data_IF_806657132150
#
_entry.id   IF_806657132150
#
_cell.length_a   1.000
_cell.length_b   1.000
_cell.length_c   1.000
_cell.angle_alpha   90.00
_cell.angle_beta   90.00
_cell.angle_gamma   90.00
#
_symmetry.space_group_name_H-M   'P 1'
#
loop_
_entity.id
_entity.type
_entity.pdbx_description
1 polymer ?
#
# COMPACT_ATOMS: atom_id res chain seq x y z
N UNK A 1 34.35 -14.29 30.47
CA UNK A 1 35.18 -13.94 29.12
C UNK A 1 36.04 -12.48 29.21
N UNK A 2 36.91 -12.92 28.17
CA UNK A 2 38.04 -11.29 28.62
C UNK A 2 37.69 -10.84 27.05
N UNK A 3 36.87 -9.89 27.70
CA UNK A 3 36.78 -8.23 26.41
C UNK A 3 38.08 -8.08 26.39
N UNK A 4 38.40 -8.25 24.90
CA UNK A 4 39.43 -8.00 24.31
C UNK A 4 39.12 -6.27 24.41
N UNK A 5 40.25 -5.58 25.05
CA UNK A 5 40.68 -4.03 25.20
C UNK A 5 40.91 -3.36 24.61
N UNK A 6 41.54 -4.40 23.08
CA UNK A 6 42.62 -3.29 22.03
C UNK A 6 42.21 -3.49 20.97
N UNK A 7 40.52 -2.88 20.65
CA UNK A 7 40.66 -2.34 19.18
C UNK A 7 40.29 -0.80 19.35
N UNK A 8 40.56 -0.79 17.84
CA UNK A 8 40.49 0.91 17.76
C UNK A 8 39.01 1.17 16.87
N UNK A 9 38.49 2.11 16.64
CA UNK A 9 37.45 2.77 16.30
C UNK A 9 37.16 2.55 14.90
N UNK A 10 38.23 2.19 13.88
CA UNK A 10 38.60 2.00 12.93
C UNK A 10 38.38 0.92 12.87
N UNK A 11 39.18 -0.31 13.84
CA UNK A 11 38.76 -1.57 13.35
C UNK A 11 37.34 -2.33 12.90
N UNK A 12 36.44 -1.51 14.30
CA UNK A 12 35.56 -2.03 14.40
C UNK A 12 34.52 -1.81 12.81
N UNK A 13 34.83 -0.33 12.32
CA UNK A 13 34.16 0.35 11.48
C UNK A 13 34.38 -0.80 10.00
N UNK A 14 35.78 -1.38 9.76
CA UNK A 14 36.08 -1.76 8.77
C UNK A 14 35.62 -3.49 9.01
N UNK A 15 35.34 -4.37 10.12
CA UNK A 15 34.46 -5.19 10.67
C UNK A 15 32.89 -5.34 9.80
N UNK A 16 32.43 -4.12 9.91
CA UNK A 16 31.39 -4.09 9.65
C UNK A 16 31.37 -3.87 7.79
N UNK A 17 32.27 -2.92 7.62
CA UNK A 17 32.18 -2.87 5.83
C UNK A 17 32.17 -4.17 5.42
N UNK A 18 33.43 -4.94 6.11
CA UNK A 18 33.95 -6.14 5.43
C UNK A 18 32.04 -7.35 5.39
N UNK A 19 31.69 -7.55 6.63
CA UNK A 19 29.82 -8.30 6.61
C UNK A 19 29.35 -7.73 5.29
N UNK A 20 29.09 -6.22 5.34
CA UNK A 20 28.27 -6.09 4.24
C UNK A 20 29.09 -5.74 2.77
N UNK A 21 29.97 -6.44 2.90
CA UNK A 21 30.63 -6.48 1.30
C UNK A 21 30.48 -7.70 1.22
N UNK A 22 30.65 -8.90 2.23
CA UNK A 22 30.21 -10.38 1.99
C UNK A 22 28.77 -10.97 1.88
N UNK A 23 27.61 -9.79 2.39
CA UNK A 23 26.48 -10.40 1.90
C UNK A 23 26.01 -9.35 0.66
N UNK A 24 26.86 -8.47 0.13
CA UNK A 24 26.37 -7.67 -0.85
C UNK A 24 26.71 -8.92 -2.17
N UNK A 25 28.11 -9.34 -2.23
CA UNK A 25 28.85 -10.90 -2.96
C UNK A 25 27.83 -11.70 -3.06
N UNK A 26 27.51 -12.18 -2.04
CA UNK A 26 26.31 -13.50 -2.02
C UNK A 26 24.96 -13.20 -2.76
N UNK A 27 24.81 -11.82 -2.44
CA UNK A 27 23.24 -11.12 -3.34
C UNK A 27 23.74 -11.44 -4.88
N UNK A 28 25.13 -10.79 -5.02
CA UNK A 28 25.30 -10.93 -6.50
C UNK A 28 25.93 -12.44 -7.52
N UNK A 29 26.30 -13.30 -6.47
CA UNK A 29 26.19 -14.26 -7.20
C UNK A 29 24.76 -15.30 -6.58
N UNK A 30 23.56 -15.22 -6.06
CA UNK A 30 22.72 -15.29 -5.95
C UNK A 30 21.47 -15.07 -7.45
N UNK A 31 21.62 -13.54 -7.46
CA UNK A 31 21.29 -12.53 -8.97
C UNK A 31 21.73 -13.40 -10.09
N UNK A 32 23.03 -14.37 -10.06
CA UNK A 32 23.37 -15.02 -11.35
C UNK A 32 22.76 -15.93 -11.54
N UNK A 33 22.09 -16.66 -10.23
CA UNK A 33 21.62 -18.31 -10.52
C UNK A 33 19.95 -18.20 -10.91
N UNK A 34 19.34 -16.87 -10.77
CA UNK A 34 17.89 -16.76 -11.04
C UNK A 34 17.88 -17.16 -12.69
N UNK A 35 17.35 -18.34 -13.15
CA UNK A 35 16.76 -18.70 -14.22
C UNK A 35 15.24 -19.13 -13.76
N UNK A 36 14.99 -19.94 -15.20
CA UNK A 36 13.65 -20.63 -15.25
C UNK A 36 12.84 -20.97 -14.30
N UNK A 37 13.28 -21.92 -13.42
CA UNK A 37 12.33 -22.09 -12.20
C UNK A 37 11.99 -20.92 -11.44
N UNK A 38 12.80 -19.47 -11.19
CA UNK A 38 12.01 -18.43 -11.11
C UNK A 38 11.03 -18.26 -11.88
N UNK A 39 11.19 -18.17 -12.79
CA UNK A 39 9.43 -18.05 -13.49
C UNK A 39 8.74 -18.60 -13.17
N UNK A 40 8.58 -19.70 -13.18
CA UNK A 40 8.16 -21.25 -13.29
C UNK A 40 7.59 -21.00 -11.67
N UNK A 41 8.09 -20.44 -10.86
CA UNK A 41 7.62 -20.20 -9.86
C UNK A 41 6.38 -19.31 -9.66
N UNK A 42 7.09 -17.95 -10.04
CA UNK A 42 5.91 -16.93 -10.42
C UNK A 42 4.67 -17.09 -11.09
N UNK A 43 4.67 -17.89 -12.19
CA UNK A 43 3.45 -18.43 -13.20
C UNK A 43 2.62 -19.22 -12.05
N UNK A 44 3.32 -20.38 -11.42
CA UNK A 44 2.61 -20.95 -10.51
C UNK A 44 1.67 -20.30 -9.54
N UNK A 45 2.08 -19.51 -8.98
CA UNK A 45 1.41 -18.79 -8.23
C UNK A 45 0.16 -17.57 -8.77
N UNK A 46 0.69 -17.37 -9.99
CA UNK A 46 -0.32 -16.69 -11.01
C UNK A 46 -1.65 -17.52 -11.36
N UNK A 47 -1.21 -18.48 -12.03
CA UNK A 47 -2.38 -19.91 -12.63
C UNK A 47 -3.39 -19.98 -10.71
N UNK A 48 -3.14 -19.46 -9.46
CA UNK A 48 -4.09 -20.61 -8.54
C UNK A 48 -4.66 -19.20 -8.24
N UNK A 49 -6.12 -20.10 -7.46
CA UNK A 49 -6.74 -19.03 -7.07
C UNK A 49 -6.72 -18.88 -5.51
N UNK A 50 -5.80 -19.66 -4.93
CA UNK A 50 -5.42 -19.30 -3.59
C UNK A 50 -4.06 -18.35 -3.38
N UNK A 51 -4.12 -18.74 -1.70
CA UNK A 51 -2.80 -17.50 -1.13
C UNK A 51 -1.47 -18.16 -1.12
N UNK A 52 -0.74 -17.18 -1.04
CA UNK A 52 0.58 -17.80 -0.61
C UNK A 52 1.05 -18.26 0.92
N UNK A 53 1.38 -19.44 1.63
CA UNK A 53 1.62 -19.35 2.76
C UNK A 53 3.04 -19.93 2.53
N UNK A 54 3.48 -19.23 3.40
CA UNK A 54 5.03 -18.87 4.08
C UNK A 54 5.25 -19.22 5.38
N UNK A 55 6.38 -20.57 5.14
CA UNK A 55 6.58 -20.84 6.22
C UNK A 55 8.43 -21.61 6.90
N UNK A 56 8.46 -21.35 7.92
CA UNK A 56 9.74 -21.48 8.31
C UNK A 56 10.04 -21.72 9.87
N UNK A 57 11.42 -21.49 10.56
CA UNK A 57 11.49 -22.03 11.71
C UNK A 57 12.91 -20.94 12.20
N UNK A 58 12.79 -20.59 13.50
CA UNK A 58 13.68 -19.74 13.91
C UNK A 58 14.27 -18.49 13.03
N UNK A 59 15.53 -18.12 12.66
CA UNK A 59 15.75 -17.05 11.75
C UNK A 59 15.01 -17.19 10.56
N UNK A 60 15.06 -18.12 10.08
CA UNK A 60 14.55 -18.35 8.91
C UNK A 60 12.85 -18.36 9.28
N UNK A 61 12.71 -18.48 9.61
CA UNK A 61 10.55 -17.81 10.06
C UNK A 61 11.01 -16.65 10.44
N UNK A 62 11.66 -15.67 10.72
CA UNK A 62 11.74 -14.42 10.71
C UNK A 62 11.61 -13.93 9.25
N UNK A 63 12.85 -14.55 8.24
CA UNK A 63 12.75 -14.23 7.16
C UNK A 63 11.57 -14.61 6.40
N UNK A 64 10.81 -15.38 6.08
CA UNK A 64 9.52 -16.23 5.95
C UNK A 64 8.10 -15.09 6.21
N UNK A 65 8.22 -14.48 7.69
CA UNK A 65 7.59 -13.86 7.71
C UNK A 65 6.87 -12.46 7.37
N UNK A 66 8.66 -11.64 6.82
CA UNK A 66 8.82 -10.93 6.61
C UNK A 66 8.50 -11.04 4.79
N UNK A 67 8.75 -12.23 3.87
CA UNK A 67 8.28 -12.60 2.82
C UNK A 67 6.69 -12.68 2.77
N UNK A 68 6.41 -12.71 3.49
CA UNK A 68 4.59 -13.24 3.85
C UNK A 68 4.30 -11.83 3.91
N UNK A 69 4.45 -10.64 4.64
CA UNK A 69 3.92 -9.43 4.56
C UNK A 69 4.67 -8.75 3.53
N UNK A 70 5.68 -8.89 2.80
CA UNK A 70 6.12 -7.92 1.42
C UNK A 70 5.01 -8.54 0.36
N UNK A 71 4.86 -9.83 0.53
CA UNK A 71 4.15 -10.40 -0.59
C UNK A 71 2.27 -9.80 -0.06
N UNK A 72 1.83 -9.91 0.91
CA UNK A 72 0.56 -8.99 0.95
C UNK A 72 0.46 -7.75 0.87
N UNK A 73 1.86 -7.13 1.46
CA UNK A 73 1.45 -5.58 0.89
C UNK A 73 1.97 -5.47 -0.12
N UNK A 74 1.99 -6.37 -1.79
CA UNK A 74 2.26 -5.70 -3.02
C UNK A 74 1.46 -6.76 -3.64
N UNK A 75 -0.27 -6.92 -2.86
CA UNK A 75 -0.83 -7.27 -4.06
C UNK A 75 -1.04 -8.92 -4.21
N UNK A 76 -0.03 -9.57 -3.54
CA UNK A 76 -0.64 -11.55 -3.54
C UNK A 76 -0.98 -11.83 -2.29
N UNK A 77 -2.01 -11.83 -1.94
CA UNK A 77 -2.56 -12.52 -0.54
C UNK A 77 -1.25 -13.74 -0.13
N UNK A 78 -1.20 -13.52 0.98
CA UNK A 78 0.04 -14.05 1.81
C UNK A 78 -0.69 -14.37 3.06
N UNK A 79 0.11 -15.67 3.65
CA UNK A 79 0.16 -15.38 5.05
C UNK A 79 1.47 -16.40 5.77
N UNK A 80 1.93 -15.73 7.24
CA UNK A 80 3.01 -16.97 7.71
C UNK A 80 2.37 -18.00 8.43
N UNK A 81 2.77 -19.58 8.21
CA UNK A 81 2.22 -20.59 9.04
C UNK A 81 3.83 -20.78 10.08
N UNK A 82 3.36 -20.90 11.17
CA UNK A 82 4.52 -21.30 12.09
C UNK A 82 4.27 -22.71 11.68
N UNK A 83 5.50 -23.23 11.62
CA UNK A 83 5.95 -25.28 11.46
C UNK A 83 5.36 -26.24 12.24
N UNK A 84 6.28 -25.73 13.80
CA UNK A 84 5.20 -26.23 14.94
C UNK A 84 3.44 -25.95 15.41
N UNK A 85 3.44 -24.66 15.22
CA UNK A 85 2.19 -24.74 15.48
C UNK A 85 1.23 -25.58 14.37
N UNK A 86 1.79 -26.12 13.62
CA UNK A 86 0.61 -26.37 12.13
C UNK A 86 0.74 -28.20 12.51
N UNK A 87 1.43 -28.56 13.19
CA UNK A 87 1.74 -29.56 13.77
C UNK A 87 0.72 -30.17 14.48
N UNK A 88 0.35 -28.90 15.66
CA UNK A 88 -1.19 -28.76 16.50
C UNK A 88 -2.34 -28.38 16.28
N UNK A 89 -2.30 -27.67 14.25
CA UNK A 89 -3.58 -27.63 14.40
C UNK A 89 -3.78 -26.98 12.71
N UNK A 90 -2.99 -26.11 13.02
CA UNK A 90 -3.21 -24.74 12.24
C UNK A 90 -2.77 -25.78 10.80
N UNK A 91 -2.35 -26.76 10.01
CA UNK A 91 -2.69 -27.03 8.28
C UNK A 91 -3.95 -26.72 8.16
N UNK A 92 -5.20 -26.43 8.72
CA UNK A 92 -6.25 -26.07 8.28
C UNK A 92 -5.92 -24.61 7.43
N UNK A 93 -4.90 -23.79 7.75
CA UNK A 93 -4.39 -22.59 7.00
C UNK A 93 -4.08 -23.02 5.62
N UNK A 94 -3.48 -24.28 5.10
CA UNK A 94 -3.15 -24.61 3.74
C UNK A 94 -3.83 -25.14 2.96
N UNK A 95 -5.06 -24.66 1.97
CA UNK A 95 -5.48 -25.34 1.56
C UNK A 95 -4.91 -26.25 0.09
N UNK A 96 -5.46 -26.86 -1.07
CA UNK A 96 -5.45 -27.28 -1.80
C UNK A 96 -4.84 -26.29 -3.03
N UNK A 97 -5.67 -25.26 -3.15
CA UNK A 97 -5.43 -24.15 -4.36
C UNK A 97 -4.13 -23.21 -3.81
N UNK A 98 -3.95 -22.98 -2.23
CA UNK A 98 -2.71 -22.39 -2.52
C UNK A 98 -1.23 -22.77 -2.76
N UNK A 99 0.00 -21.96 -2.42
CA UNK A 99 1.59 -21.95 -3.08
C UNK A 99 1.95 -22.45 -1.54
N UNK A 100 2.63 -23.54 -1.30
CA UNK A 100 3.36 -23.07 -0.35
C UNK A 100 5.10 -22.81 -0.65
N UNK A 101 5.30 -21.57 0.70
CA UNK A 101 6.73 -21.49 -0.12
C UNK A 101 7.46 -21.87 1.79
N UNK A 102 8.24 -22.90 1.08
CA UNK A 102 8.97 -23.56 2.32
C UNK A 102 10.75 -22.67 2.68
N UNK A 103 10.89 -22.03 3.67
CA UNK A 103 12.12 -21.45 3.71
C UNK A 103 12.61 -22.24 4.81
N UNK A 104 13.89 -22.95 4.69
CA UNK A 104 14.93 -23.77 5.57
C UNK A 104 16.04 -24.08 4.71
N UNK A 105 17.11 -22.97 5.31
CA UNK A 105 18.51 -23.08 4.96
C UNK A 105 19.70 -24.10 4.56
N UNK A 106 19.41 -25.26 5.22
CA UNK A 106 19.94 -26.51 5.62
C UNK A 106 19.00 -27.60 4.73
N UNK A 107 17.57 -27.54 4.97
CA UNK A 107 16.57 -27.99 3.87
C UNK A 107 15.91 -29.57 4.85
N UNK A 108 16.79 -29.05 6.06
CA UNK A 108 16.43 -30.70 7.08
C UNK A 108 16.02 -30.09 8.39
N UNK A 109 14.90 -29.43 8.33
CA UNK A 109 14.38 -28.93 9.54
C UNK A 109 12.82 -29.89 9.79
N UNK A 110 13.09 -30.91 10.35
CA UNK A 110 11.89 -31.45 10.41
C UNK A 110 10.25 -31.12 10.71
N UNK A 111 9.78 -30.22 11.02
CA UNK A 111 8.83 -28.73 11.20
C UNK A 111 8.66 -28.55 9.63
N UNK A 112 9.87 -28.24 9.32
CA UNK A 112 9.18 -27.76 8.16
C UNK A 112 9.11 -28.25 6.70
N UNK A 113 9.77 -29.61 7.12
CA UNK A 113 9.23 -30.62 6.08
C UNK A 113 8.16 -31.46 6.17
N UNK A 114 7.46 -31.47 7.60
CA UNK A 114 6.43 -31.93 7.62
C UNK A 114 5.12 -30.94 7.19
N UNK A 115 5.44 -29.11 6.90
CA UNK A 115 4.05 -28.42 6.26
C UNK A 115 4.33 -28.55 5.26
N UNK A 116 5.81 -29.44 4.53
CA UNK A 116 5.92 -29.50 3.03
C UNK A 116 5.46 -30.79 2.56
N UNK A 117 5.58 -31.92 3.38
CA UNK A 117 4.84 -33.28 2.99
C UNK A 117 3.04 -33.19 3.33
N UNK A 118 2.96 -32.04 4.05
CA UNK A 118 1.05 -32.04 4.14
C UNK A 118 0.90 -31.54 2.85
N UNK A 119 1.78 -30.37 2.51
CA UNK A 119 1.23 -29.55 1.12
C UNK A 119 1.26 -30.68 0.01
N UNK A 120 2.39 -31.42 -0.18
CA UNK A 120 2.31 -32.25 -1.13
C UNK A 120 1.32 -33.31 -1.15
N UNK A 121 0.33 -33.34 -0.13
CA UNK A 121 -0.82 -34.97 0.55
C UNK A 121 -1.90 -33.72 -0.12
N UNK A 122 -2.21 -32.85 -0.29
CA UNK A 122 -3.50 -31.91 -0.93
C UNK A 122 -3.39 -31.54 -2.27
N UNK A 123 -2.10 -31.91 -2.90
CA UNK A 123 -1.72 -31.45 -4.08
C UNK A 123 -1.52 -29.79 -4.22
N UNK A 124 -1.42 -28.96 -2.99
CA UNK A 124 -0.40 -27.68 -3.28
C UNK A 124 0.65 -27.37 -3.58
N UNK A 125 1.53 -26.72 -4.80
CA UNK A 125 2.72 -26.99 -5.00
C UNK A 125 3.67 -26.31 -3.88
N UNK A 126 4.90 -26.59 -3.86
CA UNK A 126 5.52 -26.56 -3.03
C UNK A 126 6.86 -25.68 -3.80
N UNK A 127 7.39 -24.30 -3.40
CA UNK A 127 8.78 -23.41 -3.76
C UNK A 127 9.31 -23.75 -2.38
N UNK A 128 10.40 -24.30 -2.66
CA UNK A 128 11.75 -24.12 -1.70
C UNK A 128 12.39 -23.17 -1.70
N UNK A 129 13.10 -22.28 -0.38
CA UNK A 129 14.11 -21.18 -0.63
C UNK A 129 14.81 -21.97 0.34
N UNK A 130 16.32 -22.48 -0.09
CA UNK A 130 17.02 -23.77 0.74
C UNK A 130 18.57 -23.52 -0.38
N UNK A 131 19.64 -23.24 1.01
CA UNK A 131 20.88 -23.67 0.45
C UNK A 131 21.41 -25.17 0.41
N UNK A 132 20.91 -26.34 0.18
CA UNK A 132 20.79 -27.35 0.35
C UNK A 132 20.23 -27.59 -0.64
N UNK A 133 20.40 -27.46 -2.03
CA UNK A 133 20.17 -28.23 -3.08
C UNK A 133 19.81 -30.02 -3.04
N UNK A 134 20.90 -30.30 -2.44
CA UNK A 134 20.55 -31.98 -2.51
C UNK A 134 19.13 -32.52 -1.07
N UNK A 135 18.92 -31.64 -0.15
CA UNK A 135 18.22 -31.86 0.80
C UNK A 135 17.14 -32.01 0.51
N UNK A 136 16.40 -32.90 1.87
CA UNK A 136 14.98 -33.86 1.83
C UNK A 136 13.65 -32.43 1.41
N UNK A 137 14.04 -31.50 1.76
CA UNK A 137 13.25 -30.01 1.39
C UNK A 137 13.72 -29.38 0.05
N UNK A 138 14.89 -29.74 -0.48
CA UNK A 138 14.52 -29.85 -1.76
C UNK A 138 14.14 -30.49 -3.00
N UNK A 139 14.20 -32.13 -2.85
CA UNK A 139 13.41 -33.52 -2.90
C UNK A 139 11.56 -33.02 -2.78
N UNK A 140 11.81 -32.31 -2.01
CA UNK A 140 10.14 -32.41 -1.67
C UNK A 140 9.39 -31.61 -2.13
N UNK A 141 9.91 -30.30 -2.70
CA UNK A 141 10.15 -29.18 -3.38
C UNK A 141 9.43 -29.45 -5.07
N UNK A 142 8.18 -28.88 -5.68
CA UNK A 142 8.10 -28.46 -7.32
C UNK A 142 9.12 -27.75 -7.68
N UNK A 143 9.52 -26.42 -7.50
CA UNK A 143 10.60 -25.56 -7.50
C UNK A 143 11.27 -25.07 -6.62
N UNK A 144 12.25 -25.00 -6.39
CA UNK A 144 13.82 -24.27 -5.75
C UNK A 144 14.47 -23.12 -5.80
N UNK A 145 14.63 -22.52 -5.04
CA UNK A 145 15.62 -21.15 -5.07
C UNK A 145 16.60 -21.70 -4.85
N UNK A 146 17.72 -21.29 -5.15
CA UNK A 146 18.97 -21.70 -4.69
C UNK A 146 19.59 -20.65 -4.05
N UNK A 147 19.28 -20.57 -2.22
CA UNK A 147 19.50 -19.53 -1.62
C UNK A 147 21.13 -20.13 -1.02
N UNK A 148 21.82 -20.75 -1.58
CA UNK A 148 23.39 -21.30 -1.22
C UNK A 148 24.25 -20.28 -1.32
N UNK A 149 25.14 -19.62 0.02
CA UNK A 149 26.22 -19.18 0.13
C UNK A 149 27.63 -19.89 0.27
N UNK A 150 28.67 -18.75 -0.27
CA UNK A 150 30.10 -19.68 0.24
C UNK A 150 30.36 -19.82 1.55
N UNK A 151 29.86 -18.55 2.12
CA UNK A 151 29.86 -18.45 3.39
C UNK A 151 29.21 -17.31 4.52
N UNK A 152 28.98 -17.60 5.66
CA UNK A 152 28.38 -16.68 6.11
C UNK A 152 29.49 -15.53 6.69
N UNK A 153 28.81 -14.32 6.94
CA UNK A 153 29.45 -12.83 7.18
C UNK A 153 29.94 -12.65 8.37
N UNK A 154 29.50 -13.68 9.42
CA UNK A 154 30.25 -13.72 11.45
C UNK A 154 32.06 -14.16 11.14
N UNK A 155 32.32 -13.92 12.13
CA UNK A 155 34.17 -14.05 11.97
C UNK A 155 33.81 -16.07 12.15
N UNK A 156 32.85 -16.67 12.68
CA UNK A 156 32.93 -17.73 12.99
C UNK A 156 32.59 -18.92 12.12
N UNK A 157 32.04 -17.84 10.72
CA UNK A 157 31.43 -19.00 10.10
C UNK A 157 29.62 -19.80 10.26
N UNK A 158 29.21 -19.17 11.48
CA UNK A 158 28.41 -20.13 11.94
C UNK A 158 26.88 -19.52 11.91
N UNK A 159 27.14 -18.15 12.42
CA UNK A 159 25.58 -17.20 12.12
C UNK A 159 24.89 -17.12 11.05
N UNK A 160 23.44 -17.38 10.81
CA UNK A 160 22.90 -17.06 9.35
C UNK A 160 22.82 -15.50 9.65
N UNK A 161 23.53 -14.88 8.28
CA UNK A 161 24.26 -13.67 8.35
C UNK A 161 23.92 -13.98 6.18
N UNK A 162 24.60 -13.80 5.86
CA UNK A 162 24.58 -13.74 3.96
C UNK A 162 23.24 -15.03 3.87
N UNK A 163 23.25 -16.48 4.39
CA UNK A 163 22.61 -16.90 3.80
C UNK A 163 20.73 -16.39 4.40
N UNK A 164 20.61 -15.80 5.78
CA UNK A 164 19.31 -15.18 5.73
C UNK A 164 19.10 -14.31 4.63
N UNK A 165 20.24 -13.23 4.84
CA UNK A 165 20.06 -11.91 3.85
C UNK A 165 19.64 -12.37 2.45
N UNK A 166 20.40 -13.19 1.65
CA UNK A 166 19.90 -14.27 0.21
C UNK A 166 18.34 -14.41 0.49
N UNK A 167 18.32 -15.38 1.57
CA UNK A 167 16.81 -15.78 1.39
C UNK A 167 15.91 -14.69 1.64
N UNK A 168 15.69 -14.00 1.95
CA UNK A 168 14.73 -12.31 2.17
C UNK A 168 15.30 -11.75 0.91
N UNK A 169 15.84 -11.53 0.36
CA UNK A 169 16.42 -11.05 -0.96
C UNK A 169 15.81 -11.84 -2.25
N UNK A 170 15.98 -13.05 -2.37
CA UNK A 170 15.20 -14.26 -2.87
C UNK A 170 13.31 -13.80 -2.81
N UNK A 171 12.97 -14.26 -1.62
CA UNK A 171 11.63 -13.51 -1.72
C UNK A 171 11.30 -12.04 -1.77
N UNK A 172 11.98 -10.84 -1.42
CA UNK A 172 11.47 -9.62 -2.45
C UNK A 172 11.73 -9.68 -3.72
N UNK A 173 12.82 -10.56 -4.33
CA UNK A 173 12.52 -10.25 -5.83
C UNK A 173 11.36 -11.16 -6.48
N UNK A 174 10.54 -11.91 -5.56
CA UNK A 174 9.58 -13.05 -5.93
C UNK A 174 8.74 -12.50 -5.84
N UNK A 175 8.38 -11.26 -4.61
CA UNK A 175 7.34 -10.47 -4.48
C UNK A 175 6.57 -9.78 -5.45
N UNK A 176 7.98 -9.12 -5.77
CA UNK A 176 7.92 -7.96 -6.59
C UNK A 176 8.03 -8.17 -8.10
N UNK A 177 8.40 -9.14 -8.52
CA UNK A 177 8.15 -9.96 -10.00
C UNK A 177 6.83 -10.39 -10.29
N UNK A 178 5.97 -11.10 -9.20
CA UNK A 178 4.50 -10.86 -8.91
C UNK A 178 3.60 -9.70 -9.04
N UNK A 179 3.90 -8.63 -8.11
CA UNK A 179 3.26 -7.81 -8.22
C UNK A 179 3.70 -6.90 -9.80
N UNK A 180 4.77 -6.95 -10.18
CA UNK A 180 5.14 -6.40 -11.44
C UNK A 180 4.04 -7.49 -12.29
N UNK A 181 3.66 -8.83 -12.81
CA UNK A 181 3.49 -9.31 -13.57
C UNK A 181 1.61 -9.73 -13.58
N UNK A 182 1.11 -9.11 -12.54
CA UNK A 182 0.14 -8.32 -11.61
C UNK A 182 -0.60 -7.17 -12.73
N UNK A 183 0.33 -6.45 -12.76
CA UNK A 183 0.42 -4.47 -13.27
C UNK A 183 0.03 -3.69 -12.07
N UNK A 184 0.30 -3.97 -10.66
CA UNK A 184 -0.15 -3.54 -9.60
C UNK A 184 0.36 -2.00 -9.70
N UNK A 185 -1.02 -1.32 -9.21
CA UNK A 185 -0.55 0.07 -9.39
C UNK A 185 0.22 0.98 -8.17
N UNK A 186 0.32 2.11 -8.27
CA UNK A 186 0.83 2.80 -6.71
C UNK A 186 -0.95 2.89 -6.31
N UNK A 187 -1.93 3.09 -6.93
CA UNK A 187 -3.30 3.09 -6.06
C UNK A 187 -3.69 1.85 -5.20
N UNK A 188 -3.48 0.61 -6.30
CA UNK A 188 -3.87 -0.37 -5.32
C UNK A 188 -2.25 -0.71 -4.08
N UNK A 189 -1.43 -0.07 -4.02
CA UNK A 189 -0.67 0.10 -2.88
C UNK A 189 -1.05 0.85 -1.54
N UNK A 190 -1.74 2.22 -2.34
CA UNK A 190 -2.33 2.96 -1.30
C UNK A 190 -3.53 2.28 -0.78
N UNK A 191 -4.32 1.49 -1.36
CA UNK A 191 -5.40 0.70 -0.81
C UNK A 191 -5.10 -0.22 0.12
N UNK A 192 -4.04 -0.64 -0.08
CA UNK A 192 -3.71 -1.87 1.17
C UNK A 192 -2.88 -0.87 2.20
N UNK A 193 -2.34 0.52 2.28
CA UNK A 193 -1.40 1.18 3.16
C UNK A 193 -2.21 2.40 3.57
N UNK A 194 -3.27 1.98 3.81
CA UNK A 194 -4.25 3.69 4.68
C UNK A 194 -3.78 4.69 5.72
N UNK A 195 -3.24 3.64 6.29
CA UNK A 195 -2.75 4.55 7.63
C UNK A 195 -1.03 4.93 7.04
N UNK A 196 -0.10 4.46 6.13
CA UNK A 196 0.92 4.49 6.16
C UNK A 196 0.94 6.17 5.62
N UNK A 197 2.85 6.85 5.27
CA UNK A 197 2.80 7.96 4.86
C UNK A 197 2.71 8.01 3.20
N UNK A 198 3.00 7.18 2.42
CA UNK A 198 2.87 6.95 0.93
C UNK A 198 1.34 6.49 0.91
N UNK A 199 0.38 5.78 1.50
CA UNK A 199 -1.08 5.55 1.25
C UNK A 199 -1.41 6.94 1.37
N UNK A 200 -1.41 7.36 2.64
CA UNK A 200 -2.22 9.09 2.72
C UNK A 200 -1.64 10.24 0.75
N UNK A 201 -0.55 9.92 0.88
CA UNK A 201 -0.18 10.85 -0.42
C UNK A 201 -0.53 10.73 -1.82
N UNK A 202 -1.01 9.32 -2.29
CA UNK A 202 -1.60 8.77 -3.12
C UNK A 202 -2.96 8.92 -3.00
N UNK A 203 -3.88 8.85 -1.50
CA UNK A 203 -5.01 8.98 -1.66
C UNK A 203 -6.09 9.65 -2.31
N UNK A 204 -6.94 9.70 -3.40
CA UNK A 204 -7.86 10.96 -3.92
C UNK A 204 -9.02 11.17 -3.16
N UNK A 205 -9.33 12.03 -3.91
CA UNK A 205 -10.07 13.34 -3.63
C UNK A 205 -11.37 12.56 -3.15
N UNK A 206 -11.71 11.76 -3.82
CA UNK A 206 -12.69 11.22 -3.67
C UNK A 206 -12.87 10.30 -2.04
N UNK A 207 -11.80 9.84 -1.69
CA UNK A 207 -12.08 9.34 -0.25
C UNK A 207 -11.79 10.59 0.82
N UNK A 208 -11.69 11.79 1.06
CA UNK A 208 -11.94 12.48 1.77
C UNK A 208 -12.77 13.94 0.95
N UNK A 209 -13.76 14.14 0.64
CA UNK A 209 -14.67 14.73 0.40
C UNK A 209 -15.85 14.33 1.16
N UNK A 210 -17.03 15.41 1.47
CA UNK A 210 -17.88 15.72 2.30
C UNK A 210 -18.89 14.89 0.69
N UNK A 211 -19.68 13.98 1.23
CA UNK A 211 -20.55 13.30 -0.06
C UNK A 211 -21.69 14.46 -0.47
N UNK A 212 -22.36 14.14 -1.60
CA UNK A 212 -23.89 14.96 -2.07
C UNK A 212 -24.67 14.92 -1.33
N UNK A 213 -25.13 14.13 -0.57
CA UNK A 213 -26.07 14.01 0.60
C UNK A 213 -26.35 15.33 1.31
N UNK A 214 -24.96 15.22 1.98
CA UNK A 214 -24.23 16.69 2.80
C UNK A 214 -24.11 17.89 1.93
N UNK A 215 -24.36 17.81 0.32
CA UNK A 215 -24.00 19.20 0.28
C UNK A 215 -25.11 19.93 0.04
N UNK A 216 -25.07 21.48 0.62
CA UNK A 216 -26.38 22.10 0.04
C UNK A 216 -26.64 22.75 -1.11
N UNK A 217 -27.36 22.84 -1.64
CA UNK A 217 -27.93 22.81 -3.39
C UNK A 217 -29.15 23.80 -3.29
N UNK A 218 -28.86 24.58 -4.14
CA UNK A 218 -30.05 25.88 -4.75
C UNK A 218 -30.22 25.96 -5.86
N UNK A 219 -31.08 26.21 -6.05
CA UNK A 219 -31.85 26.25 -7.49
C UNK A 219 -31.20 28.24 -7.34
N UNK A 220 -31.37 28.57 -8.88
CA UNK A 220 -31.32 30.45 -9.10
C UNK A 220 -31.89 31.45 -8.47
N UNK A 221 -33.15 30.75 -8.07
CA UNK A 221 -34.40 30.94 -7.91
C UNK A 221 -34.65 31.05 -6.16
N UNK A 222 -33.73 30.49 -5.86
CA UNK A 222 -33.84 30.96 -4.09
C UNK A 222 -33.44 31.53 -3.85
N UNK A 223 -33.98 32.17 -2.64
CA UNK A 223 -34.52 33.74 -1.76
C UNK A 223 -32.72 33.88 -0.64
N UNK A 224 -32.60 35.08 -0.49
CA UNK A 224 -31.74 35.20 0.46
C UNK A 224 -31.46 34.35 2.19
N UNK A 225 -32.77 34.28 2.17
CA UNK A 225 -32.85 33.25 3.77
C UNK A 225 -32.34 31.65 3.23
N UNK A 226 -33.02 31.50 2.08
CA UNK A 226 -32.82 29.87 2.04
C UNK A 226 -31.17 30.06 1.62
N UNK A 227 -30.52 30.76 0.94
CA UNK A 227 -29.26 31.12 0.81
C UNK A 227 -27.76 31.27 2.22
N UNK A 228 -28.67 31.88 2.63
CA UNK A 228 -28.18 31.71 4.55
C UNK A 228 -27.86 30.76 5.24
N UNK A 229 -28.91 30.00 4.73
CA UNK A 229 -29.31 29.01 5.83
C UNK A 229 -28.67 27.72 5.10
N UNK A 230 -28.74 27.94 4.19
CA UNK A 230 -27.86 26.98 3.36
C UNK A 230 -25.84 26.37 3.12
N UNK A 231 -25.79 28.30 2.98
CA UNK A 231 -24.19 27.97 3.60
C UNK A 231 -23.80 27.30 5.08
N UNK A 232 -24.58 28.03 5.98
CA UNK A 232 -24.59 27.87 7.30
C UNK A 232 -24.54 26.39 7.83
N UNK A 233 -25.49 25.45 7.13
CA UNK A 233 -25.60 24.09 7.51
C UNK A 233 -23.85 23.53 7.42
N UNK A 234 -24.53 22.55 8.25
CA UNK A 234 -22.91 21.55 8.87
C UNK A 234 -21.85 22.10 8.42
N UNK A 235 -21.34 23.67 9.14
CA UNK A 235 -20.15 24.48 8.67
C UNK A 235 -19.50 24.23 7.55
N UNK A 236 -19.93 23.87 6.26
CA UNK A 236 -19.52 23.60 5.00
C UNK A 236 -19.00 25.38 4.49
N UNK A 237 -20.05 26.40 5.00
CA UNK A 237 -19.32 27.99 4.30
C UNK A 237 -19.41 28.04 2.99
N UNK A 238 -19.96 26.81 2.13
CA UNK A 238 -20.62 26.70 0.65
C UNK A 238 -21.67 26.08 0.25
N UNK A 239 -22.49 27.01 -1.02
CA UNK A 239 -23.73 26.06 -1.01
C UNK A 239 -23.16 26.17 -2.70
N UNK A 240 -23.48 25.20 -3.19
CA UNK A 240 -23.97 24.63 -4.73
C UNK A 240 -25.02 25.49 -5.13
N UNK A 241 -25.16 26.26 -6.49
CA UNK A 241 -26.22 26.40 -7.14
C UNK A 241 -26.11 25.91 -8.82
N UNK A 242 -27.13 24.95 -8.63
CA UNK A 242 -27.69 23.99 -9.56
C UNK A 242 -28.81 24.36 -10.55
N UNK A 243 -28.48 24.20 -11.93
CA UNK A 243 -29.86 24.20 -13.00
C UNK A 243 -30.95 23.02 -12.04
N UNK A 244 -32.06 22.63 -13.03
CA UNK A 244 -33.06 21.99 -12.84
C UNK A 244 -32.89 20.24 -13.18
N UNK A 245 -31.63 20.26 -13.79
CA UNK A 245 -30.84 18.79 -14.01
C UNK A 245 -29.71 18.43 -12.76
N UNK A 246 -29.81 19.64 -11.99
CA UNK A 246 -28.52 18.70 -10.78
C UNK A 246 -27.18 19.18 -11.22
N UNK A 247 -27.19 19.83 -12.43
CA UNK A 247 -25.88 20.33 -12.80
C UNK A 247 -25.11 21.73 -11.93
N UNK A 248 -24.11 21.94 -11.65
CA UNK A 248 -23.27 23.08 -11.06
C UNK A 248 -23.23 24.04 -11.85
N UNK A 249 -23.92 25.33 -12.08
CA UNK A 249 -23.93 26.55 -12.28
C UNK A 249 -23.56 27.51 -11.62
N UNK A 250 -23.03 27.50 -10.52
CA UNK A 250 -22.96 28.27 -9.61
C UNK A 250 -22.23 27.90 -8.30
N UNK A 251 -21.50 28.86 -7.26
CA UNK A 251 -21.38 28.60 -5.59
C UNK A 251 -21.47 29.95 -5.03
N UNK A 252 -22.13 29.78 -3.72
CA UNK A 252 -22.16 31.02 -3.01
C UNK A 252 -21.68 30.56 -1.63
N UNK A 253 -20.48 31.14 -1.05
CA UNK A 253 -19.60 30.96 0.03
C UNK A 253 -19.58 31.85 0.71
N UNK A 254 -19.82 31.95 2.26
CA UNK A 254 -19.68 32.55 3.59
C UNK A 254 -19.11 34.34 2.92
N UNK A 255 -18.27 34.40 2.12
CA UNK A 255 -17.40 35.40 1.39
C UNK A 255 -18.37 36.46 0.77
N UNK A 256 -19.32 35.51 -0.13
CA UNK A 256 -20.40 36.16 -1.28
C UNK A 256 -21.25 36.89 -0.74
N UNK A 257 -21.62 36.45 0.36
CA UNK A 257 -22.94 37.04 1.44
C UNK A 257 -22.31 38.21 1.81
N UNK A 258 -21.00 37.90 2.45
CA UNK A 258 -20.64 39.44 2.96
C UNK A 258 -20.38 40.39 2.00
N UNK A 259 -19.60 40.01 1.10
CA UNK A 259 -19.57 40.95 -0.43
C UNK A 259 -20.76 41.64 -0.63
N UNK A 260 -21.75 40.69 -0.71
CA UNK A 260 -22.83 41.70 -1.20
C UNK A 260 -23.61 42.34 -0.17
N UNK A 261 -23.38 42.05 1.13
CA UNK A 261 -24.14 43.08 2.07
C UNK A 261 -23.15 44.31 1.84
N UNK A 262 -21.97 44.03 1.79
CA UNK A 262 -21.26 45.33 1.93
C UNK A 262 -21.81 46.22 0.91
N UNK A 263 -21.64 45.83 -0.58
CA UNK A 263 -21.73 46.72 -1.35
C UNK A 263 -23.37 46.94 -1.63
N UNK A 264 -24.55 46.11 -1.41
CA UNK A 264 -25.76 47.28 -1.41
C UNK A 264 -26.46 47.11 -0.30
N UNK A 265 -26.00 46.77 0.68
CA UNK A 265 -26.73 47.35 2.06
C UNK A 265 -27.47 46.02 2.57
N UNK A 266 -28.72 46.49 3.27
CA UNK A 266 -30.24 45.85 3.35
C UNK A 266 -30.81 45.60 1.86
N UNK A 267 -30.22 46.15 0.58
CA UNK A 267 -30.94 45.55 -0.87
C UNK A 267 -30.37 44.09 -0.97
N UNK A 268 -29.35 43.73 -0.46
CA UNK A 268 -29.16 42.62 -0.33
C UNK A 268 -29.80 41.43 -0.26
N UNK A 269 -30.98 41.90 0.91
CA UNK A 269 -31.92 40.88 1.26
C UNK A 269 -33.05 40.29 0.34
N UNK A 270 -33.09 41.19 -0.72
CA UNK A 270 -34.17 41.06 -1.89
C UNK A 270 -33.41 40.37 -3.10
N UNK A 271 -32.06 40.06 -2.65
CA UNK A 271 -31.41 39.53 -4.35
C UNK A 271 -31.88 37.43 -3.72
N UNK A 272 -31.32 37.20 -4.66
CA UNK A 272 -31.42 35.37 -5.42
C UNK A 272 -30.34 35.00 -5.22
N UNK A 273 -30.37 33.59 -5.33
CA UNK A 273 -29.01 33.01 -5.24
C UNK A 273 -28.68 33.26 -6.60
N UNK A 274 -29.41 32.96 -7.70
CA UNK A 274 -28.70 33.49 -9.12
C UNK A 274 -27.74 35.18 -9.24
N UNK A 275 -28.39 35.66 -8.20
CA UNK A 275 -28.14 37.21 -8.38
C UNK A 275 -26.52 36.99 -7.24
N UNK A 276 -26.38 36.20 -6.52
CA UNK A 276 -25.21 36.30 -5.39
C UNK A 276 -24.38 35.01 -5.78
N UNK A 277 -24.20 34.10 -6.74
CA UNK A 277 -23.16 33.43 -7.02
C UNK A 277 -21.99 33.86 -7.88
N UNK A 278 -21.53 33.16 -7.68
CA UNK A 278 -19.83 32.90 -8.79
C UNK A 278 -20.13 31.65 -9.36
N UNK A 279 -20.10 32.74 -10.90
CA UNK A 279 -20.97 31.74 -12.09
C UNK A 279 -19.90 30.54 -12.48
N UNK A 280 -18.62 30.37 -11.95
CA UNK A 280 -17.68 29.42 -12.34
C UNK A 280 -17.12 28.83 -11.06
N UNK A 281 -17.75 28.03 -10.69
CA UNK A 281 -17.18 27.66 -9.48
C UNK A 281 -16.58 26.50 -9.79
N UNK A 282 -15.16 26.22 -8.51
CA UNK A 282 -14.10 25.52 -8.98
C UNK A 282 -14.40 23.79 -8.58
N UNK A 283 -13.87 23.47 -9.95
CA UNK A 283 -14.10 21.81 -9.68
C UNK A 283 -13.01 21.26 -9.52
N UNK A 284 -13.00 20.07 -9.22
CA UNK A 284 -11.96 18.89 -9.09
C UNK A 284 -12.30 17.56 -9.52
N UNK A 285 -11.78 16.66 -10.44
CA UNK A 285 -12.38 15.02 -10.64
C UNK A 285 -12.05 14.68 -8.96
N UNK A 286 -12.88 13.44 -8.50
CA UNK A 286 -13.19 12.69 -7.92
C UNK A 286 -12.12 11.76 -7.76
N UNK A 287 -11.23 11.50 -8.85
CA UNK A 287 -9.55 10.75 -9.28
C UNK A 287 -8.56 11.38 -8.98
N UNK A 288 -8.54 12.67 -8.95
CA UNK A 288 -7.16 13.31 -8.43
C UNK A 288 -6.67 12.89 -7.39
N UNK A 289 -5.48 13.35 -7.26
CA UNK A 289 -4.83 13.00 -6.25
C UNK A 289 -5.03 13.76 -5.03
N UNK A 290 -5.29 13.47 -4.26
CA UNK A 290 -5.28 14.14 -2.78
C UNK A 290 -4.33 15.39 -2.09
N UNK A 291 -2.88 15.22 -2.89
CA UNK A 291 -1.82 15.89 -2.29
C UNK A 291 -1.90 17.05 -3.70
N UNK A 292 -2.37 16.68 -4.70
CA UNK A 292 -2.92 17.42 -6.16
C UNK A 292 -3.84 18.75 -5.65
N UNK A 293 -4.93 18.03 -5.09
CA UNK A 293 -5.83 19.01 -4.62
C UNK A 293 -5.35 19.96 -3.76
N UNK A 294 -4.67 19.82 -2.49
CA UNK A 294 -4.08 20.59 -1.78
C UNK A 294 -3.29 21.68 -2.60
N UNK A 295 -2.66 21.38 -3.46
CA UNK A 295 -1.06 22.10 -4.38
C UNK A 295 -2.59 23.06 -5.13
N UNK A 296 -3.52 22.73 -6.14
CA UNK A 296 -4.10 23.60 -6.49
C UNK A 296 -4.99 24.48 -5.73
N UNK A 297 -5.39 23.85 -4.54
CA UNK A 297 -6.35 25.31 -3.82
C UNK A 297 -5.75 26.26 -2.93
N UNK A 298 -4.18 25.67 -2.29
CA UNK A 298 -3.56 26.51 -2.47
C UNK A 298 -2.83 27.71 -3.60
N UNK A 299 -2.67 27.00 -4.64
CA UNK A 299 -2.41 28.34 -5.67
C UNK A 299 -3.54 29.30 -6.19
N UNK A 300 -4.87 28.56 -5.97
CA UNK A 300 -5.98 29.06 -6.26
C UNK A 300 -6.25 30.39 -5.11
N UNK A 301 -5.79 30.20 -4.00
CA UNK A 301 -6.33 30.73 -2.82
C UNK A 301 -7.73 30.47 -2.31
N UNK A 302 -8.03 29.35 -2.88
CA UNK A 302 -9.65 28.36 -2.55
C UNK A 302 -9.23 27.62 -1.31
N UNK A 303 -10.46 27.68 0.13
CA UNK A 303 -10.45 26.04 0.78
C UNK A 303 -11.58 25.86 0.68
N UNK A 304 -12.28 25.50 -0.41
CA UNK A 304 -13.80 24.56 -1.14
C UNK A 304 -13.69 24.27 -2.39
N UNK A 305 -13.29 23.27 -2.80
CA UNK A 305 -13.63 22.69 -3.87
C UNK A 305 -14.91 21.82 -4.44
N UNK A 306 -15.70 22.34 -5.51
CA UNK A 306 -16.34 20.94 -5.69
C UNK A 306 -16.04 19.98 -6.19
N UNK A 307 -16.27 18.24 -5.89
CA UNK A 307 -15.69 17.44 -6.50
C UNK A 307 -16.88 17.01 -7.66
N UNK A 308 -16.39 16.63 -8.62
CA UNK A 308 -17.13 16.06 -10.19
C UNK A 308 -16.90 14.83 -10.43
N UNK A 309 -17.10 13.90 -11.04
CA UNK A 309 -16.81 12.74 -12.52
C UNK A 309 -15.27 12.88 -12.83
N UNK A 310 -15.23 13.61 -13.58
CA UNK A 310 -14.56 14.07 -14.58
C UNK A 310 -14.79 15.32 -15.06
N UNK A 311 -13.67 15.82 -16.04
CA UNK A 311 -13.47 17.14 -16.51
C UNK A 311 -14.45 17.44 -17.53
N UNK A 312 -15.08 18.53 -17.38
CA UNK A 312 -16.40 18.76 -18.00
C UNK A 312 -17.88 18.07 -18.01
N UNK A 313 -17.89 17.35 -16.57
CA UNK A 313 -19.25 16.92 -15.84
C UNK A 313 -20.00 17.87 -14.55
N UNK A 314 -20.45 18.46 -15.13
CA UNK A 314 -20.77 19.47 -13.93
C UNK A 314 -21.88 18.78 -12.76
N UNK A 315 -22.26 17.17 -12.72
CA UNK A 315 -22.94 16.61 -11.85
C UNK A 315 -21.97 16.56 -10.74
N UNK A 316 -22.12 17.34 -9.60
CA UNK A 316 -21.36 17.46 -8.34
C UNK A 316 -21.43 16.20 -7.45
N UNK A 317 -20.76 15.52 -7.46
CA UNK A 317 -20.50 14.45 -6.50
C UNK A 317 -20.17 14.17 -4.99
N UNK A 318 -19.52 16.01 -4.44
CA UNK A 318 -19.34 16.21 -3.35
C UNK A 318 -18.57 17.58 -3.21
N UNK A 319 -18.16 17.85 -1.78
CA UNK A 319 -17.09 18.70 -1.78
C UNK A 319 -16.04 18.37 -1.26
N UNK A 320 -14.80 19.25 -1.49
CA UNK A 320 -13.65 18.81 -0.51
C UNK A 320 -12.70 20.27 -0.01
N UNK A 321 -12.92 20.35 1.38
CA UNK A 321 -12.56 21.29 1.89
C UNK A 321 -10.90 20.89 2.49
N UNK A 322 -10.03 22.20 2.12
CA UNK A 322 -8.39 22.16 2.43
C UNK A 322 -8.19 21.37 3.86
N UNK A 323 -9.11 22.17 4.81
CA UNK A 323 -8.73 21.62 6.23
C UNK A 323 -8.93 20.14 6.73
N UNK A 324 -9.71 19.44 5.49
CA UNK A 324 -9.85 18.04 5.99
C UNK A 324 -8.91 17.41 4.98
N UNK A 325 -8.05 17.55 4.07
CA UNK A 325 -6.75 17.14 3.46
C UNK A 325 -5.98 17.33 4.60
N UNK A 326 -5.86 18.91 5.17
CA UNK A 326 -4.54 18.94 5.95
C UNK A 326 -4.87 18.04 7.38
N UNK A 327 -5.96 18.22 8.22
CA UNK A 327 -5.96 17.69 9.11
C UNK A 327 -5.63 15.72 8.89
N UNK A 328 -6.39 15.13 7.47
CA UNK A 328 -5.84 13.98 7.01
C UNK A 328 -4.34 13.54 6.80
N UNK A 329 -3.47 14.49 7.45
CA UNK A 329 -1.72 15.12 7.08
C UNK A 329 -1.55 14.39 5.49
N UNK A 330 -2.35 14.73 4.49
CA UNK A 330 -1.78 14.85 3.50
C UNK A 330 -0.28 15.09 2.53
N UNK A 331 -0.13 16.18 3.75
CA UNK A 331 1.07 17.18 3.37
C UNK A 331 2.51 16.18 3.88
#
# INVERSE_FOLDING_TARGET
>A
MAVLSDFSAQDVATWGREVLQAEALALSATAARIGPSFAEAVQTVLGRQGKVVVSGLGKSGHVARKIASTLSSTGTAACFLHPSEALHGDFGLLQSCDTLVAVAYGGETSEVLEVARFARRIGAPVIAITGGMTSTLAQLAHIVFDASVEREADPLNLAPTSSSTVAMALGDAFAASLMRARGFSPQDFASLHPGGRLGRRLSLVRDHMHPTDRLPRLLPTADFHSVLEAVTVENIGIAAVTDTQGRLIGAISDGDLRRALLKHGAQALASNAGDLMSRQPRTIAATTLAIDAVSMMNGLGVSRVFVVSGTGDLLPLGLVRLQDLLAAKIL
#
